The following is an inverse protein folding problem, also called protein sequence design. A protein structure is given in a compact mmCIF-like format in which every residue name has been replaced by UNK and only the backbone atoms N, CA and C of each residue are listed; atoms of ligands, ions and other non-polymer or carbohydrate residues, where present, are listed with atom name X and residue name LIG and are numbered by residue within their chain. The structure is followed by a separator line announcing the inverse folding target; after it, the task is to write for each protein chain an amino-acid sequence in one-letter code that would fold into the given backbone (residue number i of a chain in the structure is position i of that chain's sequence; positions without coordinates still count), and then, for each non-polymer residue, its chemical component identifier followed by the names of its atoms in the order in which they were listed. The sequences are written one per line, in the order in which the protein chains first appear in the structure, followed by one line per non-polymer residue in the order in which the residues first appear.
data_IF_505569370741
#
_entry.id   IF_505569370741
#
_cell.length_a   1.000
_cell.length_b   1.000
_cell.length_c   1.000
_cell.angle_alpha   90.00
_cell.angle_beta   90.00
_cell.angle_gamma   90.00
#
_symmetry.space_group_name_H-M   'P 1'
#
loop_
_entity.id
_entity.type
_entity.pdbx_description
1 polymer ?
#
# COMPACT_ATOMS: atom_id res chain seq x y z
N UNK A 1 14.37 -11.72 -20.86
CA UNK A 1 13.53 -12.74 -20.78
C UNK A 1 14.06 -14.18 -21.03
N UNK A 2 15.26 -14.08 -22.26
CA UNK A 2 15.30 -15.43 -22.42
C UNK A 2 17.03 -16.00 -21.89
N UNK A 3 17.33 -14.69 -21.29
CA UNK A 3 18.60 -15.58 -20.45
C UNK A 3 19.06 -15.63 -19.21
N UNK A 4 17.51 -15.37 -18.43
CA UNK A 4 17.22 -16.05 -17.24
C UNK A 4 16.13 -16.33 -16.83
N UNK A 5 15.65 -17.80 -16.78
CA UNK A 5 14.60 -18.80 -16.75
C UNK A 5 14.15 -18.09 -15.41
N UNK A 6 12.60 -18.83 -16.46
CA UNK A 6 11.23 -17.53 -15.61
C UNK A 6 11.26 -18.13 -13.79
N UNK A 7 11.76 -19.34 -13.54
CA UNK A 7 10.86 -20.13 -12.28
C UNK A 7 12.04 -20.93 -11.55
N UNK A 8 13.01 -21.49 -12.12
CA UNK A 8 13.49 -23.41 -11.51
C UNK A 8 15.22 -23.28 -11.19
N UNK A 9 15.91 -21.72 -11.88
CA UNK A 9 17.30 -21.78 -11.20
C UNK A 9 17.91 -21.08 -10.52
N UNK A 10 19.20 -21.19 -9.78
CA UNK A 10 19.41 -20.30 -8.56
C UNK A 10 19.94 -18.63 -9.26
N UNK A 11 19.12 -17.95 -9.42
CA UNK A 11 19.16 -16.86 -10.21
C UNK A 11 17.95 -16.34 -10.68
N UNK A 12 16.95 -16.86 -10.59
CA UNK A 12 15.60 -16.64 -11.13
C UNK A 12 14.96 -14.87 -10.56
N UNK A 13 14.57 -14.44 -11.72
CA UNK A 13 14.17 -13.61 -11.81
C UNK A 13 12.98 -13.04 -11.02
N UNK A 14 12.41 -13.55 -10.72
CA UNK A 14 11.93 -13.70 -8.87
C UNK A 14 12.10 -13.06 -7.86
N UNK A 15 13.63 -13.17 -7.76
CA UNK A 15 14.15 -12.97 -6.52
C UNK A 15 14.49 -11.76 -6.74
N UNK A 16 14.84 -10.96 -7.50
CA UNK A 16 14.88 -9.20 -7.48
C UNK A 16 13.07 -8.95 -7.71
N UNK A 17 13.06 -8.43 -6.64
CA UNK A 17 11.81 -7.33 -6.36
C UNK A 17 11.85 -6.35 -7.26
N UNK A 18 12.68 -5.74 -7.41
CA UNK A 18 12.95 -4.93 -8.77
C UNK A 18 12.28 -5.17 -10.36
N UNK A 19 12.77 -6.48 -10.34
CA UNK A 19 12.13 -7.08 -11.73
C UNK A 19 10.72 -7.86 -11.47
N UNK A 20 10.41 -8.06 -9.93
CA UNK A 20 8.75 -8.31 -10.71
C UNK A 20 8.03 -7.22 -10.40
N UNK A 21 8.60 -5.89 -9.97
CA UNK A 21 7.80 -4.57 -9.89
C UNK A 21 7.82 -4.28 -11.39
N UNK A 22 8.53 -4.19 -12.07
CA UNK A 22 8.65 -3.83 -13.63
C UNK A 22 7.69 -4.67 -14.64
N UNK A 23 7.77 -6.55 -14.19
CA UNK A 23 7.06 -7.29 -14.86
C UNK A 23 5.50 -6.82 -14.61
N UNK A 24 5.29 -6.40 -13.38
CA UNK A 24 3.88 -6.32 -13.03
C UNK A 24 3.57 -4.80 -13.73
N UNK A 25 3.83 -3.46 -13.41
CA UNK A 25 3.62 -2.27 -14.25
C UNK A 25 3.11 -2.56 -15.79
N UNK A 26 4.41 -3.60 -16.15
CA UNK A 26 3.88 -4.08 -17.52
C UNK A 26 3.07 -4.72 -17.69
N UNK A 27 2.43 -6.00 -17.35
CA UNK A 27 1.37 -6.44 -17.04
C UNK A 27 -0.06 -5.49 -17.24
N UNK A 28 -0.09 -4.69 -16.26
CA UNK A 28 -1.05 -3.58 -15.52
C UNK A 28 -1.11 -2.63 -16.92
N UNK A 29 -0.08 -1.94 -17.73
CA UNK A 29 -0.53 -1.05 -18.61
C UNK A 29 -0.96 -2.01 -20.05
N UNK A 30 -0.30 -3.32 -20.57
CA UNK A 30 -1.40 -4.01 -21.04
C UNK A 30 -2.70 -4.39 -21.36
N UNK A 31 -2.97 -4.61 -19.74
CA UNK A 31 -4.17 -5.18 -19.53
C UNK A 31 -5.17 -3.84 -19.67
N UNK A 32 -4.70 -2.35 -19.10
CA UNK A 32 -5.50 -1.61 -19.27
C UNK A 32 -5.59 -0.80 -20.46
N UNK A 33 -4.62 -1.44 -21.95
CA UNK A 33 -4.71 -0.63 -23.16
C UNK A 33 -6.02 -1.68 -23.19
N UNK A 34 -5.47 -2.92 -23.20
CA UNK A 34 -6.29 -4.05 -24.24
C UNK A 34 -8.46 -3.69 -22.91
N UNK A 35 -8.83 -3.50 -22.14
CA UNK A 35 -9.85 -2.88 -21.42
C UNK A 35 -10.45 -1.43 -21.09
N UNK A 36 -9.70 -0.85 -22.19
CA UNK A 36 -9.97 0.54 -22.58
C UNK A 36 -11.51 1.01 -22.70
N UNK A 37 -11.99 -0.25 -23.32
CA UNK A 37 -13.84 0.42 -23.73
C UNK A 37 -14.71 -0.34 -22.81
N UNK A 38 -14.16 -1.14 -21.74
CA UNK A 38 -15.87 -1.41 -20.60
C UNK A 38 -15.03 -0.54 -19.03
N UNK A 39 -16.76 -0.05 -19.06
CA UNK A 39 -16.90 0.43 -18.17
C UNK A 39 -17.31 -0.10 -16.63
N UNK A 40 -16.25 -1.70 -16.37
CA UNK A 40 -16.13 -2.20 -15.23
C UNK A 40 -14.53 -1.66 -14.46
N UNK A 41 -15.98 -1.89 -12.40
CA UNK A 41 -15.32 -1.02 -11.79
C UNK A 41 -13.68 -1.19 -11.99
N UNK A 42 -13.65 -2.39 -11.78
CA UNK A 42 -12.19 -2.90 -12.16
C UNK A 42 -11.10 -2.36 -12.61
N UNK A 43 -11.75 -1.58 -14.03
CA UNK A 43 -10.55 -0.99 -14.61
C UNK A 43 -10.60 0.06 -14.18
N UNK A 44 -11.19 1.24 -12.95
CA UNK A 44 -11.05 2.23 -12.13
C UNK A 44 -9.51 1.93 -11.59
N UNK A 45 -9.45 0.69 -10.46
CA UNK A 45 -8.44 0.49 -10.11
C UNK A 45 -7.28 0.37 -11.29
N UNK A 46 -7.30 -0.70 -12.05
CA UNK A 46 -6.16 -0.73 -13.16
C UNK A 46 -5.05 0.98 -13.69
N UNK A 47 -6.42 1.89 -13.96
CA UNK A 47 -6.28 3.19 -14.07
C UNK A 47 -4.79 3.74 -13.07
N UNK A 48 -5.27 3.40 -11.62
CA UNK A 48 -4.75 3.75 -10.29
C UNK A 48 -3.21 3.64 -10.60
N UNK A 49 -3.19 1.85 -10.45
CA UNK A 49 -2.43 1.59 -10.93
C UNK A 49 -1.03 1.66 -11.68
N UNK A 50 -1.33 2.54 -12.78
CA UNK A 50 -0.33 3.58 -13.37
C UNK A 50 0.54 4.28 -13.07
N UNK A 51 0.04 4.83 -11.51
CA UNK A 51 1.27 5.54 -10.53
C UNK A 51 2.32 5.08 -10.67
N UNK A 52 2.40 3.70 -10.21
CA UNK A 52 3.26 2.89 -9.77
C UNK A 52 4.65 2.72 -11.26
N UNK A 53 4.71 3.37 -12.17
CA UNK A 53 5.27 3.84 -13.58
C UNK A 53 6.83 4.53 -13.41
N UNK A 54 6.77 5.57 -12.15
CA UNK A 54 7.97 6.10 -11.62
C UNK A 54 8.95 4.97 -10.72
N UNK A 55 8.18 4.00 -10.63
CA UNK A 55 9.19 2.69 -9.95
C UNK A 55 10.24 1.74 -10.84
N UNK A 56 9.73 2.30 -12.48
CA UNK A 56 10.50 1.87 -13.14
C UNK A 56 11.80 2.71 -13.51
N UNK A 57 11.78 3.83 -13.10
CA UNK A 57 12.87 4.56 -13.31
C UNK A 57 13.99 4.69 -12.23
N UNK A 58 13.48 4.08 -10.79
CA UNK A 58 14.30 3.46 -10.21
C UNK A 58 15.14 2.61 -10.37
N UNK A 59 14.30 1.42 -10.94
CA UNK A 59 14.92 0.41 -11.61
C UNK A 59 16.45 0.79 -12.66
N UNK A 60 16.04 1.70 -13.51
CA UNK A 60 17.14 2.10 -14.19
C UNK A 60 18.02 2.87 -13.94
N UNK A 61 17.81 3.92 -12.92
CA UNK A 61 18.60 4.48 -12.17
C UNK A 61 19.84 3.96 -10.83
N UNK A 62 20.74 3.83 -10.91
CA UNK A 62 21.55 2.88 -10.28
C UNK A 62 21.90 3.41 -8.75
N UNK A 63 21.78 4.63 -9.18
CA UNK A 63 21.79 5.19 -7.56
C UNK A 63 20.75 5.04 -6.98
N UNK A 64 19.49 5.16 -7.31
CA UNK A 64 18.57 5.59 -7.03
C UNK A 64 17.90 4.00 -6.16
N UNK A 65 18.58 3.03 -7.15
CA UNK A 65 18.34 1.81 -6.57
C UNK A 65 19.05 1.23 -5.16
N UNK A 66 20.16 2.28 -4.68
CA UNK A 66 20.78 2.12 -4.02
C UNK A 66 20.48 2.57 -2.31
N UNK A 67 19.75 3.78 -3.04
CA UNK A 67 19.39 4.28 -2.07
C UNK A 67 17.90 3.56 -1.55
N UNK A 68 17.39 2.97 -2.40
CA UNK A 68 16.43 2.06 -1.97
C UNK A 68 16.73 0.83 -1.05
N UNK A 69 17.92 0.09 -1.67
CA UNK A 69 18.09 -0.75 -1.00
C UNK A 69 18.60 -0.92 1.01
N UNK A 70 19.30 0.64 1.04
CA UNK A 70 19.24 1.17 1.94
C UNK A 70 18.22 1.47 2.95
N UNK A 71 17.23 2.22 2.65
CA UNK A 71 16.05 2.34 3.29
C UNK A 71 15.31 0.86 3.65
N UNK A 72 15.33 -0.10 2.67
CA UNK A 72 14.22 -1.80 2.99
C UNK A 72 15.80 -2.02 3.92
N UNK A 73 16.94 -1.96 4.34
CA UNK A 73 17.65 -2.49 5.38
C UNK A 73 17.32 -1.90 6.61
N UNK A 74 16.96 -0.34 6.07
CA UNK A 74 17.16 0.70 7.23
C UNK A 74 15.75 0.38 7.99
N UNK A 75 14.36 0.11 7.14
CA UNK A 75 13.24 -0.65 7.79
C UNK A 75 13.16 -1.59 8.44
N UNK A 76 13.58 -2.50 8.16
CA UNK A 76 14.02 -3.81 8.87
C UNK A 76 14.68 -3.58 10.29
N UNK A 77 15.57 -2.91 10.13
CA UNK A 77 16.14 -2.50 11.79
C UNK A 77 15.14 -2.27 12.40
N UNK A 78 14.22 -1.03 12.31
CA UNK A 78 13.17 -0.40 12.82
C UNK A 78 12.01 -1.51 13.32
N UNK A 79 11.59 -2.70 12.55
CA UNK A 79 10.85 -3.52 12.26
C UNK A 79 10.43 -3.77 13.92
N UNK A 80 11.36 -4.11 15.17
CA UNK A 80 11.25 -4.45 15.93
C UNK A 80 10.56 -3.73 17.07
N UNK A 81 10.70 -2.29 16.83
CA UNK A 81 10.04 -0.85 17.59
C UNK A 81 8.76 -0.93 16.84
N UNK A 82 8.81 -1.05 15.33
CA UNK A 82 6.92 -0.63 15.20
C UNK A 82 6.31 -2.10 15.34
N UNK A 83 6.70 -2.98 15.94
CA UNK A 83 5.86 -3.85 16.44
C UNK A 83 5.96 -3.74 18.04
N UNK A 84 6.28 -3.24 18.34
CA UNK A 84 6.69 -3.15 20.05
C UNK A 84 5.11 -1.63 20.32
N UNK A 85 5.52 -0.62 19.42
CA UNK A 85 4.81 0.39 19.10
C UNK A 85 3.49 -0.35 18.82
N UNK A 86 3.13 -0.99 17.82
CA UNK A 86 1.83 -1.22 16.95
C UNK A 86 0.79 -1.87 18.13
N UNK A 87 1.53 -2.97 18.77
CA UNK A 87 1.12 -4.11 20.34
C UNK A 87 0.73 -2.84 21.18
N UNK A 88 1.60 -1.80 21.52
CA UNK A 88 1.12 -0.59 22.40
C UNK A 88 -0.39 0.22 21.87
N UNK A 89 0.05 0.62 20.80
CA UNK A 89 -1.13 1.69 20.44
C UNK A 89 -2.10 0.46 20.29
N UNK A 90 -2.45 -1.09 20.07
CA UNK A 90 -3.34 -1.65 19.84
C UNK A 90 -4.36 -1.66 21.60
N UNK A 91 -3.37 -1.75 22.37
CA UNK A 91 -4.10 -1.47 23.80
C UNK A 91 -4.65 -0.57 24.18
N UNK A 92 -4.28 0.53 23.62
CA UNK A 92 -4.61 2.30 23.80
C UNK A 92 -5.96 2.27 23.11
N UNK A 93 -6.07 1.71 21.84
CA UNK A 93 -7.23 1.51 21.55
C UNK A 93 -8.21 0.93 21.66
N UNK A 94 -8.05 -0.59 22.05
CA UNK A 94 -8.83 -1.41 23.17
C UNK A 94 -9.71 -0.65 24.37
N UNK A 95 -8.71 0.42 24.99
CA UNK A 95 -9.00 0.88 26.56
C UNK A 95 -9.83 1.98 25.66
N UNK A 96 -9.93 3.10 24.07
CA UNK A 96 -10.33 4.26 24.10
C UNK A 96 -11.84 3.52 23.71
N UNK A 97 -11.70 2.33 22.68
CA UNK A 97 -12.88 1.98 22.47
C UNK A 97 -13.86 1.84 23.44
N UNK A 98 -13.42 1.02 24.96
CA UNK A 98 -14.31 0.65 25.80
C UNK A 98 -14.82 1.86 26.84
N UNK A 99 -13.53 2.80 26.69
CA UNK A 99 -13.99 4.26 27.40
C UNK A 99 -15.11 5.19 26.41
N UNK A 100 -14.93 5.37 25.20
CA UNK A 100 -15.44 6.51 24.52
C UNK A 100 -16.93 5.59 23.71
N UNK A 101 -16.39 4.65 23.31
CA UNK A 101 -17.64 3.82 22.88
C UNK A 101 -19.33 4.27 23.20
N UNK A 102 -19.91 5.37 21.77
CA UNK A 102 -21.12 6.05 21.99
C UNK A 102 -20.76 7.21 23.13
N UNK A 103 -19.85 7.77 23.21
CA UNK A 103 -19.54 9.40 24.19
C UNK A 103 -19.23 10.54 23.03
N UNK A 104 -18.83 9.87 21.79
CA UNK A 104 -18.77 11.16 20.68
C UNK A 104 -19.92 11.69 19.92
N UNK A 105 -21.53 11.66 20.27
CA UNK A 105 -22.36 11.69 19.82
C UNK A 105 -22.48 13.70 19.86
N UNK A 106 -23.18 14.23 18.59
CA UNK A 106 -22.96 15.86 19.05
C UNK A 106 -23.86 16.34 18.56
N UNK A 107 -24.96 17.20 18.88
CA UNK A 107 -26.09 17.79 17.48
C UNK A 107 -25.43 18.64 16.77
N UNK A 108 -25.24 19.24 15.68
CA UNK A 108 -25.11 20.42 15.29
C UNK A 108 -25.69 21.22 15.89
N UNK A 109 -27.16 21.58 16.32
CA UNK A 109 -27.61 22.67 17.05
C UNK A 109 -26.82 22.44 18.53
N UNK A 110 -26.09 23.48 19.44
CA UNK A 110 -25.29 23.49 20.51
C UNK A 110 -26.32 23.67 21.32
N UNK A 111 -27.31 24.17 21.56
CA UNK A 111 -28.54 24.20 22.37
C UNK A 111 -29.14 22.81 22.39
N UNK A 112 -29.41 21.98 21.75
CA UNK A 112 -29.56 20.51 21.70
C UNK A 112 -28.79 19.22 22.50
N UNK A 113 -28.78 19.25 23.61
CA UNK A 113 -27.90 17.97 24.73
C UNK A 113 -28.65 16.27 24.33
N UNK A 114 -30.12 16.33 23.89
CA UNK A 114 -30.74 15.22 24.12
C UNK A 114 -30.78 14.81 22.77
N UNK A 115 -30.79 13.33 22.77
CA UNK A 115 -30.78 12.61 21.17
C UNK A 115 -31.80 12.64 20.53
N UNK A 116 -33.14 12.67 21.43
CA UNK A 116 -34.85 13.12 21.29
C UNK A 116 -35.11 14.27 20.36
N UNK A 117 -34.37 15.14 20.67
CA UNK A 117 -34.05 16.83 20.31
C UNK A 117 -33.15 16.97 19.12
N UNK A 118 -32.29 15.71 18.76
CA UNK A 118 -31.52 16.25 17.46
C UNK A 118 -31.86 15.69 16.53
N UNK A 119 -33.46 16.54 16.10
CA UNK A 119 -33.47 16.11 14.42
C UNK A 119 -33.23 17.53 13.32
#
# INVERSE_FOLDING_TARGET
MISYGFVLHEGAFCRSVFNLLDLIVVCVALVSFVLQNQTISAVKILRVLRVLRPLRAINRAKGLKHVVQCMIIAIKSIGNIVLVTFLLEFMFAVIGVQLFKGKFYSCTDISKHVEEDCK
#
